data_IF_704008817564
#
_entry.id   IF_704008817564
#
_cell.length_a   1.000
_cell.length_b   1.000
_cell.length_c   1.000
_cell.angle_alpha   90.00
_cell.angle_beta   90.00
_cell.angle_gamma   90.00
#
_symmetry.space_group_name_H-M   'P 1'
#
loop_
_entity.id
_entity.type
_entity.pdbx_description
1 polymer ?
#
# COMPACT_ATOMS: atom_id res chain seq x y z
N UNK A 1 23.85 12.85 -67.95
CA UNK A 1 23.08 12.19 -68.15
C UNK A 1 23.83 10.67 -68.32
N UNK A 2 23.04 9.40 -67.68
CA UNK A 2 23.39 8.42 -67.46
C UNK A 2 23.91 7.66 -65.92
N UNK A 3 22.63 7.22 -64.92
CA UNK A 3 21.19 6.13 -65.01
C UNK A 3 21.95 5.29 -64.49
N UNK A 4 21.38 4.32 -63.72
CA UNK A 4 20.96 3.11 -63.27
C UNK A 4 22.00 2.62 -62.44
N UNK A 5 21.56 2.30 -61.25
CA UNK A 5 20.79 1.01 -60.48
C UNK A 5 21.39 -0.17 -60.76
N UNK A 6 21.66 -0.97 -59.51
CA UNK A 6 20.86 -2.35 -59.12
C UNK A 6 21.34 -2.46 -57.53
N UNK A 7 20.59 -2.65 -56.88
CA UNK A 7 20.38 -3.94 -55.90
C UNK A 7 22.04 -4.69 -55.10
N UNK A 8 21.64 -4.26 -54.10
CA UNK A 8 22.26 -5.52 -53.01
C UNK A 8 21.80 -5.01 -51.49
N UNK A 9 20.26 -5.75 -50.94
CA UNK A 9 19.86 -5.75 -49.57
C UNK A 9 20.96 -6.73 -48.89
N UNK A 10 21.49 -6.43 -48.16
CA UNK A 10 22.06 -7.32 -47.49
C UNK A 10 21.73 -6.90 -45.63
N UNK A 11 20.52 -7.76 -45.22
CA UNK A 11 20.15 -7.48 -43.87
C UNK A 11 21.26 -7.82 -42.89
N UNK A 12 21.62 -7.36 -41.92
CA UNK A 12 22.62 -7.58 -40.67
C UNK A 12 21.46 -8.06 -39.89
N UNK A 13 21.12 -9.08 -39.35
CA UNK A 13 21.00 -9.21 -37.72
C UNK A 13 21.39 -9.32 -37.18
N UNK A 14 21.43 -8.13 -36.12
CA UNK A 14 22.13 -7.50 -34.88
C UNK A 14 21.68 -8.07 -33.74
N UNK A 15 21.58 -9.62 -33.59
CA UNK A 15 21.19 -10.28 -32.23
C UNK A 15 21.99 -9.22 -31.11
N UNK A 16 21.18 -8.20 -30.36
CA UNK A 16 21.33 -7.87 -28.87
C UNK A 16 20.80 -8.39 -27.98
N UNK A 17 21.62 -9.68 -27.78
CA UNK A 17 22.01 -10.07 -26.48
C UNK A 17 21.76 -9.29 -25.79
N UNK A 18 20.67 -8.58 -24.70
CA UNK A 18 20.80 -7.87 -23.53
C UNK A 18 20.11 -9.41 -22.99
N UNK A 19 21.96 -9.60 -22.31
CA UNK A 19 21.89 -10.34 -21.08
C UNK A 19 21.38 -9.10 -20.02
N UNK A 20 20.49 -8.46 -19.54
CA UNK A 20 20.14 -7.80 -17.99
C UNK A 20 19.53 -8.96 -17.31
N UNK A 21 20.06 -9.18 -16.46
CA UNK A 21 19.61 -10.55 -15.39
C UNK A 21 18.10 -10.07 -15.21
N UNK A 22 17.08 -11.22 -15.03
CA UNK A 22 16.31 -11.47 -14.47
C UNK A 22 16.02 -11.37 -13.51
N UNK A 23 15.29 -9.48 -13.10
CA UNK A 23 15.17 -9.51 -11.66
C UNK A 23 13.92 -10.54 -11.69
N UNK A 24 13.81 -11.71 -11.02
CA UNK A 24 13.12 -12.67 -10.80
C UNK A 24 12.11 -11.47 -9.85
N UNK A 25 10.80 -10.80 -10.42
CA UNK A 25 9.67 -10.31 -9.41
C UNK A 25 9.54 -11.49 -8.62
N UNK A 26 10.14 -11.38 -7.58
CA UNK A 26 9.10 -12.45 -6.72
C UNK A 26 7.75 -12.39 -6.67
N UNK A 27 7.52 -13.65 -7.30
CA UNK A 27 6.39 -13.86 -8.10
C UNK A 27 5.31 -14.06 -6.71
N UNK A 28 4.53 -12.60 -5.93
CA UNK A 28 3.25 -13.02 -5.27
C UNK A 28 2.65 -11.35 -4.84
N UNK A 29 1.68 -11.56 -5.71
CA UNK A 29 0.86 -9.72 -5.30
C UNK A 29 1.00 -9.64 -3.93
N UNK A 30 0.31 -8.83 -3.50
CA UNK A 30 0.49 -8.24 -1.91
C UNK A 30 -0.27 -9.61 -1.42
N UNK A 31 0.64 -9.99 -0.24
CA UNK A 31 0.50 -11.09 0.77
C UNK A 31 -0.82 -10.63 1.38
N UNK A 32 -2.08 -11.17 1.21
CA UNK A 32 -3.89 -10.80 1.93
C UNK A 32 -3.89 -11.03 3.52
N UNK A 33 -2.52 -11.87 3.83
CA UNK A 33 -3.02 -11.56 5.24
C UNK A 33 -1.70 -10.22 6.28
N UNK A 34 -0.87 -9.63 5.18
CA UNK A 34 -0.56 -8.37 5.41
C UNK A 34 -1.29 -6.92 5.27
N UNK A 35 -2.14 -6.73 6.65
CA UNK A 35 -3.25 -6.51 6.00
C UNK A 35 -3.16 -4.86 6.60
N UNK A 36 -1.64 -4.51 7.29
CA UNK A 36 -0.80 -2.96 7.31
C UNK A 36 -0.54 -2.20 5.92
N UNK A 37 0.45 -3.61 5.80
CA UNK A 37 0.52 -3.52 4.26
C UNK A 37 0.04 -3.10 3.24
N UNK A 38 -1.40 -3.74 3.23
CA UNK A 38 -2.31 -3.57 1.95
C UNK A 38 -3.04 -1.97 2.30
N UNK A 39 -3.85 -1.34 3.52
CA UNK A 39 -3.86 -0.26 4.31
C UNK A 39 -3.04 0.84 3.86
N UNK A 40 -1.58 0.60 3.70
CA UNK A 40 -0.47 1.27 3.70
C UNK A 40 -0.54 1.87 2.33
N UNK A 41 -0.82 0.82 1.71
CA UNK A 41 -0.50 1.02 -0.16
C UNK A 41 -1.64 1.85 -0.34
N UNK A 42 -2.98 1.55 -0.05
CA UNK A 42 -4.02 2.14 -0.41
C UNK A 42 -4.03 3.72 -0.11
N UNK A 43 -3.57 3.87 1.51
CA UNK A 43 -3.47 5.56 1.76
C UNK A 43 -3.06 6.07 0.87
N UNK A 44 -1.91 5.60 0.73
CA UNK A 44 -0.73 6.64 -0.41
C UNK A 44 -1.10 6.24 -1.44
N UNK A 45 -1.65 6.16 -2.55
CA UNK A 45 -2.66 5.63 -3.16
C UNK A 45 -3.64 6.32 -3.19
N UNK A 46 -4.37 6.81 -2.39
CA UNK A 46 -5.62 7.96 -2.19
C UNK A 46 -4.87 9.03 -2.03
N UNK A 47 -3.53 9.43 -1.82
CA UNK A 47 -2.33 10.93 -1.76
C UNK A 47 -2.44 10.96 -0.46
N UNK A 48 -2.97 10.63 0.61
CA UNK A 48 -2.80 10.24 1.97
C UNK A 48 -1.28 10.40 2.61
N UNK A 49 -1.14 11.72 3.03
CA UNK A 49 0.37 11.13 3.56
C UNK A 49 0.29 9.98 5.02
N UNK A 50 0.52 9.13 4.44
CA UNK A 50 0.76 7.73 5.37
C UNK A 50 1.82 7.53 5.63
N UNK A 51 2.56 7.27 7.03
CA UNK A 51 3.67 6.18 7.60
C UNK A 51 3.45 4.98 8.54
N UNK A 52 4.44 4.15 8.17
CA UNK A 52 4.51 3.05 9.22
C UNK A 52 4.99 3.68 10.37
N UNK A 53 4.89 3.34 11.52
CA UNK A 53 5.74 3.07 12.88
C UNK A 53 5.69 2.00 13.57
N UNK A 54 6.89 1.24 13.87
CA UNK A 54 7.20 -0.04 13.74
C UNK A 54 6.57 -1.47 12.88
N UNK A 55 5.97 -1.98 13.58
CA UNK A 55 5.66 -3.36 12.72
C UNK A 55 4.07 -3.38 12.57
N UNK A 56 3.64 -2.90 13.54
CA UNK A 56 1.69 -2.70 13.57
C UNK A 56 0.75 -1.21 13.49
N UNK A 57 1.78 -0.52 13.47
CA UNK A 57 1.21 0.96 13.20
C UNK A 57 1.62 2.00 11.84
N UNK A 58 -0.03 2.45 11.98
CA UNK A 58 0.21 3.81 10.67
C UNK A 58 -0.28 5.18 11.32
N UNK A 59 0.59 5.95 10.79
CA UNK A 59 0.22 7.67 11.07
C UNK A 59 -0.47 7.84 9.46
N UNK A 60 -1.53 8.62 9.78
CA UNK A 60 -1.25 9.48 8.65
C UNK A 60 -1.59 11.04 8.98
N UNK A 61 -0.97 11.84 8.12
CA UNK A 61 -0.39 13.67 8.43
C UNK A 61 0.20 13.05 9.62
N UNK A 62 0.37 14.57 10.33
CA UNK A 62 1.34 15.24 10.90
C UNK A 62 1.18 15.72 12.60
N UNK A 63 1.60 15.78 13.46
CA UNK A 63 1.19 16.45 14.65
C UNK A 63 0.34 15.50 15.06
N UNK A 64 0.39 16.33 16.35
CA UNK A 64 -0.75 15.38 17.39
C UNK A 64 -1.88 14.85 17.41
N UNK A 65 -2.90 15.76 15.99
CA UNK A 65 -3.89 15.19 16.09
C UNK A 65 -3.94 14.21 14.81
N UNK A 66 -3.21 14.04 14.25
CA UNK A 66 -2.72 12.76 13.22
C UNK A 66 -3.73 11.42 13.72
N UNK A 67 -4.52 10.84 12.70
CA UNK A 67 -5.36 9.69 13.03
C UNK A 67 -4.27 8.79 13.08
N UNK A 68 -4.74 7.43 13.96
CA UNK A 68 -3.41 6.36 14.03
C UNK A 68 -4.51 5.27 14.29
N UNK A 69 -3.48 4.18 13.57
CA UNK A 69 -4.12 3.00 13.07
C UNK A 69 -2.77 2.13 13.90
N UNK A 70 -3.91 1.00 14.63
CA UNK A 70 -2.92 -0.02 15.06
C UNK A 70 -3.68 -1.69 14.24
N UNK A 71 -2.81 -2.37 13.74
CA UNK A 71 -3.17 -3.57 13.34
C UNK A 71 -3.20 -5.15 14.33
N UNK A 72 -4.03 -5.82 14.82
CA UNK A 72 -3.85 -6.95 15.41
C UNK A 72 -3.59 -7.82 14.89
N UNK A 73 -3.36 -9.32 15.23
CA UNK A 73 -3.32 -10.38 14.61
C UNK A 73 -4.67 -10.47 14.30
N UNK A 74 -5.68 -10.46 15.04
CA UNK A 74 -6.82 -11.29 14.95
C UNK A 74 -8.20 -9.94 15.25
N UNK A 75 -9.22 -9.84 15.00
CA UNK A 75 -10.20 -8.64 15.01
C UNK A 75 -10.79 -8.92 16.80
N UNK A 76 -10.31 -10.84 17.25
CA UNK A 76 -11.09 -10.62 18.58
C UNK A 76 -9.89 -9.66 19.60
N UNK A 77 -8.46 -9.59 19.17
CA UNK A 77 -7.81 -8.62 19.92
C UNK A 77 -7.69 -7.64 20.00
N UNK A 78 -7.98 -6.96 18.76
CA UNK A 78 -8.80 -5.66 18.90
C UNK A 78 -9.60 -5.54 19.89
N UNK A 79 -10.67 -6.14 19.77
CA UNK A 79 -12.41 -6.29 20.46
C UNK A 79 -11.71 -6.38 22.65
N UNK A 80 -11.20 -7.06 22.33
CA UNK A 80 -10.31 -7.62 23.60
C UNK A 80 -9.38 -6.06 24.16
N UNK A 81 -9.04 -5.24 23.27
CA UNK A 81 -8.33 -4.13 24.02
C UNK A 81 -8.82 -3.48 24.27
N UNK A 82 -10.27 -2.99 23.18
CA UNK A 82 -11.48 -2.21 23.87
C UNK A 82 -12.22 -2.68 25.13
N UNK A 83 -12.52 -3.62 25.18
CA UNK A 83 -13.23 -4.13 26.31
C UNK A 83 -12.59 -3.91 27.44
N UNK A 84 -11.07 -4.32 27.51
CA UNK A 84 -10.42 -3.96 28.31
C UNK A 84 -10.15 -2.33 29.10
N UNK A 85 -10.45 -1.64 28.12
CA UNK A 85 -10.40 -0.05 28.30
C UNK A 85 -9.21 0.67 27.41
N UNK A 86 -8.32 -0.39 26.81
CA UNK A 86 -7.39 -0.08 26.67
C UNK A 86 -6.97 1.08 25.40
N UNK A 87 -8.13 0.96 24.35
CA UNK A 87 -8.81 1.73 23.53
C UNK A 87 -9.92 2.82 23.31
N UNK A 88 -9.98 3.24 24.58
CA UNK A 88 -11.37 4.38 24.40
C UNK A 88 -10.88 5.32 23.08
N UNK A 89 -12.05 5.84 22.31
CA UNK A 89 -11.77 6.13 21.66
C UNK A 89 -11.05 5.97 20.03
N UNK A 90 -11.01 4.43 20.16
CA UNK A 90 -10.84 3.65 18.87
C UNK A 90 -12.19 2.96 18.73
N UNK A 91 -11.83 3.40 16.65
CA UNK A 91 -13.43 2.58 16.50
C UNK A 91 -12.75 1.56 15.69
N UNK A 92 -13.28 0.08 15.74
CA UNK A 92 -12.63 -1.24 15.21
C UNK A 92 -13.18 -0.95 14.05
N UNK A 93 -12.09 -1.72 13.10
CA UNK A 93 -12.37 -1.81 11.87
C UNK A 93 -11.47 -3.61 11.79
N UNK A 94 -12.26 -4.56 11.47
CA UNK A 94 -11.41 -6.20 11.09
C UNK A 94 -10.73 -6.32 12.73
N UNK A 95 -9.60 -6.36 11.94
CA UNK A 95 -8.39 -6.37 13.06
C UNK A 95 -7.57 -5.20 13.20
N UNK A 96 -7.66 -3.95 13.42
CA UNK A 96 -7.40 -3.26 13.28
C UNK A 96 -8.25 -1.96 13.87
N UNK A 97 -7.61 -0.91 15.17
CA UNK A 97 -8.32 0.00 15.62
C UNK A 97 -7.87 1.49 15.57
N UNK A 98 -8.71 2.55 15.04
CA UNK A 98 -8.63 3.64 14.09
C UNK A 98 -8.93 4.42 16.01
N UNK A 99 -7.85 5.46 15.84
CA UNK A 99 -8.16 6.47 17.05
C UNK A 99 -8.00 7.95 16.08
N UNK A 100 -9.14 8.35 15.70
CA UNK A 100 -8.99 9.53 14.85
C UNK A 100 -8.93 11.13 14.94
N UNK A 101 -8.26 11.22 16.23
CA UNK A 101 -7.24 12.75 16.46
C UNK A 101 -8.19 13.84 16.28
N UNK A 102 -7.69 14.43 15.27
CA UNK A 102 -8.61 15.89 14.89
C UNK A 102 -8.65 15.91 13.43
N UNK A 103 -9.31 14.82 12.78
CA UNK A 103 -9.07 14.75 11.77
C UNK A 103 -10.72 14.83 11.36
N UNK A 104 -11.00 15.37 10.12
CA UNK A 104 -12.52 15.32 9.69
C UNK A 104 -13.38 14.62 9.39
N UNK A 105 -14.51 14.29 9.17
CA UNK A 105 -15.30 13.09 8.64
C UNK A 105 -14.95 12.64 7.45
N UNK A 106 -14.65 13.65 6.27
CA UNK A 106 -14.10 13.42 5.15
C UNK A 106 -12.52 12.71 4.69
N UNK A 107 -11.75 12.82 5.80
CA UNK A 107 -10.83 12.42 5.89
C UNK A 107 -10.58 10.33 6.55
N UNK A 108 -11.81 10.56 7.76
CA UNK A 108 -11.87 9.21 7.95
C UNK A 108 -12.35 8.57 7.61
N UNK A 109 -13.93 9.17 6.55
CA UNK A 109 -14.60 8.23 5.53
C UNK A 109 -13.19 7.67 4.48
N UNK A 110 -12.35 8.29 4.02
CA UNK A 110 -11.41 8.11 3.12
C UNK A 110 -10.41 6.95 3.94
N UNK A 111 -9.87 7.21 5.01
CA UNK A 111 -9.24 6.12 5.99
C UNK A 111 -9.81 4.96 5.90
N UNK A 112 -10.75 4.83 6.47
CA UNK A 112 -12.30 3.94 6.47
C UNK A 112 -12.17 3.13 5.32
N UNK A 113 -12.54 3.84 4.35
CA UNK A 113 -12.49 2.80 2.82
C UNK A 113 -11.16 2.06 2.89
N UNK A 114 -10.14 2.58 3.00
CA UNK A 114 -8.58 1.66 2.86
C UNK A 114 -8.13 0.81 3.80
N UNK A 115 -9.28 0.73 4.87
CA UNK A 115 -9.19 -0.66 6.50
C UNK A 115 -10.03 -1.31 5.87
N UNK A 116 -11.73 -1.23 5.48
CA UNK A 116 -12.44 -1.98 5.15
C UNK A 116 -12.49 -3.02 3.80
N UNK A 117 -11.74 -2.03 2.49
CA UNK A 117 -10.91 -2.69 1.79
C UNK A 117 -10.20 -4.07 1.68
N UNK A 118 -9.19 -4.53 3.06
CA UNK A 118 -8.57 -4.92 3.27
C UNK A 118 -9.47 -7.03 3.66
N UNK A 119 -9.57 -7.58 2.33
CA UNK A 119 -10.44 -8.75 2.73
C UNK A 119 -9.91 -10.03 4.42
#
# INVERSE_FOLDING_TARGET
MNARSKWLALALVGALAGCSPGRAASGGGPNPNDKRGQALACLRADGLPALPVGDDRIVVGEGRGAPRIRYFTTSGEAEALQFKGGAEGAEQIGNALLWTGSASDRLLERIEACLDEVP
#
